data_IF_521956031802
#
_entry.id   IF_521956031802
#
_cell.length_a   1.000
_cell.length_b   1.000
_cell.length_c   1.000
_cell.angle_alpha   90.00
_cell.angle_beta   90.00
_cell.angle_gamma   90.00
#
_symmetry.space_group_name_H-M   'P 1'
#
loop_
_entity.id
_entity.type
_entity.pdbx_description
1 polymer ?
#
# COMPACT_ATOMS: atom_id res chain seq x y z
N UNK A 1 -11.08 -11.86 -32.79
CA UNK A 1 -10.01 -10.43 -32.14
C UNK A 1 -10.79 -10.16 -30.76
N UNK A 2 -9.48 -9.44 -29.94
CA UNK A 2 -10.12 -9.32 -28.36
C UNK A 2 -10.19 -7.97 -28.22
N UNK A 3 -10.84 -6.99 -27.91
CA UNK A 3 -10.23 -5.80 -27.46
C UNK A 3 -10.23 -5.39 -25.99
N UNK A 4 -10.07 -6.63 -25.18
CA UNK A 4 -10.03 -6.53 -23.75
C UNK A 4 -9.03 -5.57 -23.34
N UNK A 5 -7.84 -5.89 -23.88
CA UNK A 5 -6.33 -4.74 -23.54
C UNK A 5 -6.42 -3.24 -23.64
N UNK A 6 -7.24 -3.02 -24.82
CA UNK A 6 -7.57 -1.90 -25.57
C UNK A 6 -8.71 -1.22 -24.28
N UNK A 7 -9.55 -1.99 -23.58
CA UNK A 7 -10.87 -1.11 -23.32
C UNK A 7 -10.14 -1.22 -21.55
N UNK A 8 -9.16 -1.87 -21.15
CA UNK A 8 -9.10 -1.77 -19.93
C UNK A 8 -8.07 -0.45 -19.41
N UNK A 9 -8.46 -0.28 -18.94
CA UNK A 9 -8.08 1.52 -18.16
C UNK A 9 -6.16 1.00 -17.67
N UNK A 10 -5.51 2.52 -17.55
CA UNK A 10 -4.33 2.31 -17.21
C UNK A 10 -4.32 2.35 -15.51
N UNK A 11 -3.03 1.40 -15.08
CA UNK A 11 -3.23 1.45 -13.36
C UNK A 11 -3.14 2.95 -13.15
N UNK A 12 -3.35 3.71 -11.87
CA UNK A 12 -3.06 4.85 -11.44
C UNK A 12 -1.39 4.71 -11.14
N UNK A 13 -1.26 4.00 -10.44
CA UNK A 13 -0.14 4.02 -9.69
C UNK A 13 0.87 3.00 -10.99
N UNK A 14 2.10 3.45 -11.24
CA UNK A 14 3.07 2.89 -12.17
C UNK A 14 3.43 1.36 -11.84
N UNK A 15 3.30 0.45 -12.29
CA UNK A 15 3.65 -0.81 -12.70
C UNK A 15 2.51 -1.97 -11.56
N UNK A 16 1.62 -1.24 -11.12
CA UNK A 16 0.41 -1.63 -10.47
C UNK A 16 -0.44 -2.44 -11.58
N UNK A 17 -1.26 -3.72 -11.52
CA UNK A 17 -1.74 -4.48 -12.18
C UNK A 17 -3.39 -3.90 -12.22
N UNK A 18 -3.86 -3.40 -13.06
CA UNK A 18 -5.63 -2.83 -12.92
C UNK A 18 -6.29 -3.75 -13.85
N UNK A 19 -7.26 -4.41 -13.00
CA UNK A 19 -8.62 -5.54 -13.13
C UNK A 19 -8.85 -4.82 -14.30
N UNK A 20 -9.15 -5.69 -15.45
CA UNK A 20 -10.14 -5.56 -16.59
C UNK A 20 -11.01 -6.03 -16.71
N UNK A 21 -12.13 -6.56 -17.63
CA UNK A 21 -13.31 -6.78 -17.54
C UNK A 21 -12.96 -8.49 -17.82
N UNK A 22 -13.94 -9.04 -16.54
CA UNK A 22 -13.56 -10.13 -16.81
C UNK A 22 -12.35 -10.95 -15.99
N UNK A 23 -11.65 -10.57 -15.59
CA UNK A 23 -10.46 -10.16 -14.47
C UNK A 23 -10.88 -10.40 -13.17
N UNK A 24 -10.99 -11.55 -12.51
CA UNK A 24 -12.07 -11.69 -11.10
C UNK A 24 -10.51 -11.90 -10.00
N UNK A 25 -9.81 -12.92 -10.34
CA UNK A 25 -9.01 -13.34 -9.60
C UNK A 25 -7.33 -12.80 -10.03
N UNK A 26 -6.30 -12.62 -9.13
CA UNK A 26 -5.11 -12.14 -8.79
C UNK A 26 -4.15 -12.91 -7.80
N UNK A 27 -3.22 -13.94 -8.82
CA UNK A 27 -2.45 -14.45 -7.32
C UNK A 27 -1.37 -13.10 -7.62
N UNK A 28 -1.31 -12.87 -6.02
CA UNK A 28 0.02 -11.85 -5.88
C UNK A 28 1.29 -12.51 -6.18
N UNK A 29 1.11 -13.53 -5.78
CA UNK A 29 2.07 -14.22 -5.95
C UNK A 29 3.35 -14.23 -7.47
N UNK A 30 2.36 -13.92 -8.53
CA UNK A 30 2.94 -14.09 -9.88
C UNK A 30 2.74 -12.39 -10.25
N UNK A 31 2.11 -11.93 -9.61
CA UNK A 31 1.96 -10.22 -9.44
C UNK A 31 3.26 -9.33 -9.39
N UNK A 32 3.88 -8.64 -10.41
CA UNK A 32 5.19 -7.91 -9.88
C UNK A 32 5.13 -6.81 -8.97
N UNK A 33 6.12 -7.08 -8.61
CA UNK A 33 6.60 -6.63 -6.75
C UNK A 33 7.18 -4.81 -7.63
N UNK A 34 6.34 -3.79 -6.66
CA UNK A 34 6.65 -2.73 -6.99
C UNK A 34 7.11 -1.94 -5.54
N UNK A 35 7.22 -0.58 -5.73
CA UNK A 35 7.77 0.31 -4.12
C UNK A 35 6.49 0.96 -3.93
N UNK A 36 5.92 0.42 -2.61
CA UNK A 36 4.82 1.23 -1.76
C UNK A 36 4.99 2.70 -2.40
N UNK A 37 5.81 3.73 -2.04
CA UNK A 37 6.53 4.76 -2.01
C UNK A 37 7.81 4.83 -1.63
N UNK A 38 8.48 5.31 -3.58
CA UNK A 38 9.97 5.09 -3.38
C UNK A 38 10.76 6.00 -3.31
N UNK A 39 10.17 7.42 -2.91
CA UNK A 39 11.29 8.33 -2.22
C UNK A 39 11.08 8.18 -0.88
N UNK A 40 10.04 7.93 -0.21
CA UNK A 40 10.37 7.77 1.52
C UNK A 40 10.03 6.21 2.03
N UNK A 41 10.06 5.15 1.64
CA UNK A 41 9.36 4.05 1.47
C UNK A 41 10.19 2.77 1.53
N UNK A 42 10.45 1.68 2.18
CA UNK A 42 10.88 0.84 1.85
C UNK A 42 9.75 -0.41 1.73
N UNK A 43 8.52 0.01 1.73
CA UNK A 43 7.12 -1.24 1.31
C UNK A 43 7.81 -1.73 0.14
N UNK A 44 7.50 -2.75 -0.27
CA UNK A 44 7.25 -3.06 -1.50
C UNK A 44 6.40 -4.34 -1.52
N UNK A 45 5.28 -4.66 -2.98
CA UNK A 45 4.85 -6.19 -3.27
C UNK A 45 3.94 -5.61 -4.20
N UNK A 46 2.92 -6.76 -4.72
CA UNK A 46 1.82 -6.90 -5.80
C UNK A 46 1.10 -5.75 -5.14
N UNK A 47 0.30 -5.05 -6.22
CA UNK A 47 -0.77 -3.82 -6.31
C UNK A 47 -1.33 -3.76 -7.24
N UNK A 48 -2.88 -4.02 -7.14
CA UNK A 48 -3.86 -4.56 -7.78
C UNK A 48 -5.27 -3.39 -7.52
N UNK A 49 -5.35 -2.77 -9.17
CA UNK A 49 -5.96 -1.89 -9.11
C UNK A 49 -7.53 -1.82 -9.56
N UNK A 50 -8.39 -1.67 -8.79
CA UNK A 50 -10.14 -1.73 -9.87
C UNK A 50 -10.81 -0.38 -9.94
N UNK A 51 -12.03 -0.28 -10.09
CA UNK A 51 -12.09 0.96 -10.42
C UNK A 51 -12.58 2.28 -9.00
N UNK A 52 -12.07 1.15 -8.00
CA UNK A 52 -12.67 2.40 -6.56
C UNK A 52 -11.70 2.02 -5.50
N UNK A 53 -10.70 0.95 -5.54
CA UNK A 53 -9.96 0.25 -4.93
C UNK A 53 -8.66 -0.05 -5.27
N UNK A 54 -7.76 0.45 -4.18
CA UNK A 54 -6.68 -0.41 -4.72
C UNK A 54 -6.18 -1.14 -3.42
N UNK A 55 -5.61 -2.64 -3.77
CA UNK A 55 -5.36 -3.16 -2.97
C UNK A 55 -3.55 -4.13 -3.02
N UNK A 56 -2.76 -3.96 -1.93
CA UNK A 56 -1.43 -4.56 -2.35
C UNK A 56 -0.88 -5.22 -1.21
N UNK A 57 -0.28 -6.07 -1.24
CA UNK A 57 0.28 -7.10 -0.18
C UNK A 57 2.21 -6.97 -0.03
N UNK A 58 2.31 -6.12 1.19
CA UNK A 58 3.56 -5.22 1.37
C UNK A 58 4.27 -6.27 2.48
N UNK A 59 5.72 -6.02 1.74
CA UNK A 59 6.92 -6.53 3.11
C UNK A 59 7.60 -5.17 3.29
N UNK A 60 7.70 -5.40 5.04
CA UNK A 60 8.68 -4.15 4.75
C UNK A 60 9.60 -4.36 5.62
N UNK A 61 11.01 -4.71 5.89
CA UNK A 61 12.45 -5.05 5.63
C UNK A 61 12.48 -4.78 7.61
N UNK A 62 13.24 -5.48 9.12
CA UNK A 62 12.94 -5.64 9.80
C UNK A 62 13.78 -4.47 10.07
N UNK A 63 13.23 -3.31 10.56
CA UNK A 63 13.79 -1.56 11.26
C UNK A 63 14.04 -0.89 10.20
N UNK A 64 12.90 -0.85 9.11
CA UNK A 64 12.84 0.16 8.16
C UNK A 64 11.18 0.25 7.82
N UNK A 65 10.78 1.26 7.04
CA UNK A 65 10.03 1.71 7.24
C UNK A 65 9.88 3.08 6.05
N UNK A 66 8.12 4.04 6.36
CA UNK A 66 8.38 4.87 5.79
C UNK A 66 8.39 6.30 6.37
N UNK A 67 8.88 7.51 5.82
CA UNK A 67 9.04 8.77 6.42
C UNK A 67 8.09 9.31 6.29
N UNK A 68 7.87 10.30 7.07
CA UNK A 68 7.03 10.70 7.23
C UNK A 68 6.00 11.50 5.42
N UNK A 69 4.78 10.87 5.66
CA UNK A 69 4.26 11.36 3.71
C UNK A 69 2.49 11.50 4.19
N UNK A 70 2.26 11.85 3.29
CA UNK A 70 0.41 11.75 3.08
C UNK A 70 0.15 11.54 1.87
N UNK A 71 -1.20 11.28 1.47
CA UNK A 71 -2.29 11.43 0.41
C UNK A 71 -3.24 11.66 1.10
N UNK A 72 -4.44 11.96 -0.29
CA UNK A 72 -5.93 12.14 -0.35
C UNK A 72 -6.50 11.31 -0.55
N UNK A 73 -6.33 9.95 -0.54
CA UNK A 73 -7.10 8.87 -0.34
C UNK A 73 -6.85 8.37 1.33
N UNK A 74 -7.83 7.77 1.74
CA UNK A 74 -7.81 7.09 2.80
C UNK A 74 -7.42 5.86 2.78
N UNK A 75 -6.67 4.79 3.75
CA UNK A 75 -6.20 3.64 3.60
C UNK A 75 -6.37 2.85 5.01
N UNK A 76 -6.58 1.41 4.63
CA UNK A 76 -6.03 0.52 5.63
C UNK A 76 -5.56 -0.27 5.41
N UNK A 77 -4.36 -0.76 7.00
CA UNK A 77 -3.61 -1.78 7.05
C UNK A 77 -4.01 -2.56 7.52
N UNK A 78 -4.18 -4.18 7.09
CA UNK A 78 -4.32 -4.98 7.82
C UNK A 78 -2.86 -5.68 8.07
N UNK A 79 -2.45 -6.33 9.21
CA UNK A 79 -0.89 -6.35 10.10
C UNK A 79 -0.81 -7.68 9.83
N UNK A 80 -0.05 -8.69 9.31
CA UNK A 80 -0.35 -10.36 8.68
C UNK A 80 0.99 -10.88 9.72
N UNK A 81 2.01 -10.03 9.89
CA UNK A 81 3.53 -10.29 10.18
C UNK A 81 4.10 -9.46 11.07
N UNK A 82 5.20 -9.81 12.06
CA UNK A 82 5.47 -8.89 12.35
C UNK A 82 4.94 -7.86 13.20
N UNK A 83 5.42 -6.81 13.46
CA UNK A 83 5.34 -5.58 14.36
C UNK A 83 5.29 -4.08 13.25
N UNK A 84 4.12 -3.62 13.29
CA UNK A 84 4.03 -2.04 12.06
C UNK A 84 3.87 -1.00 13.51
N UNK A 85 4.90 -0.47 13.58
CA UNK A 85 4.59 0.94 14.55
C UNK A 85 4.69 1.73 13.70
N UNK A 86 3.54 2.77 13.62
CA UNK A 86 2.70 3.75 12.85
C UNK A 86 2.97 4.62 13.71
N UNK A 87 2.87 5.45 13.68
CA UNK A 87 2.57 7.78 13.51
C UNK A 87 1.69 7.80 12.78
N UNK A 88 0.37 8.66 13.05
CA UNK A 88 -0.52 9.08 12.55
C UNK A 88 -0.79 10.36 13.08
N UNK A 89 -0.84 11.17 12.25
CA UNK A 89 -1.15 12.17 13.24
C UNK A 89 -0.38 12.89 14.62
N UNK A 90 0.94 12.74 14.57
CA UNK A 90 1.45 12.71 15.97
C UNK A 90 1.25 11.86 17.19
N UNK A 91 0.18 10.97 16.75
CA UNK A 91 0.08 9.63 17.89
C UNK A 91 0.72 8.43 17.21
N UNK A 92 1.45 7.54 17.84
CA UNK A 92 2.38 6.48 18.01
C UNK A 92 1.68 5.28 18.11
N UNK A 93 1.64 4.29 17.24
CA UNK A 93 0.63 2.91 17.84
C UNK A 93 1.87 1.61 17.93
N UNK A 94 1.44 0.36 17.89
CA UNK A 94 1.96 -0.79 17.69
C UNK A 94 0.68 -1.92 16.92
N UNK A 95 0.67 -1.82 15.84
CA UNK A 95 -0.17 -3.04 15.38
C UNK A 95 0.48 -3.83 15.11
N UNK A 96 -0.38 -5.44 16.07
CA UNK A 96 0.27 -6.35 15.81
C UNK A 96 -0.59 -7.06 14.49
N UNK A 97 0.32 -8.68 14.68
CA UNK A 97 -0.63 -9.30 13.96
C UNK A 97 -2.53 -9.41 14.19
N UNK A 98 -3.20 -9.63 13.39
CA UNK A 98 -4.65 -9.32 13.52
C UNK A 98 -5.40 -7.97 13.32
N UNK A 99 -4.34 -6.97 13.76
CA UNK A 99 -5.07 -5.96 13.72
C UNK A 99 -5.35 -4.86 12.44
N UNK A 100 -6.28 -4.11 12.34
CA UNK A 100 -6.06 -3.29 11.60
C UNK A 100 -5.50 -1.52 11.68
N UNK A 101 -5.33 -0.73 10.70
CA UNK A 101 -4.47 0.43 11.17
C UNK A 101 -5.22 1.42 10.01
N UNK A 102 -6.20 2.25 10.51
CA UNK A 102 -7.23 3.03 9.52
C UNK A 102 -5.98 4.35 9.37
N UNK A 103 -5.83 5.02 8.55
CA UNK A 103 -5.03 6.68 8.01
C UNK A 103 -6.00 6.74 7.61
N UNK A 104 -6.38 7.94 7.84
CA UNK A 104 -7.26 9.09 7.46
C UNK A 104 -6.61 9.96 6.31
N UNK A 105 -7.79 10.28 5.07
CA UNK A 105 -7.33 10.94 3.87
C UNK A 105 -6.18 12.54 4.71
N UNK A 106 -5.65 12.74 3.89
CA UNK A 106 -4.59 14.10 4.00
C UNK A 106 -3.75 13.93 5.44
N UNK A 107 -3.90 12.43 6.43
CA UNK A 107 -2.93 12.45 7.70
C UNK A 107 -1.49 12.38 6.95
N UNK A 108 -0.53 13.47 8.27
CA UNK A 108 0.92 13.05 8.07
C UNK A 108 0.89 11.81 8.79
N UNK A 109 1.77 10.69 7.83
CA UNK A 109 1.80 9.89 8.59
C UNK A 109 2.90 8.96 7.82
N UNK A 110 3.95 7.89 9.18
CA UNK A 110 4.65 6.98 8.72
C UNK A 110 4.46 5.53 9.19
N UNK A 111 5.36 4.92 8.83
CA UNK A 111 5.24 3.52 9.56
C UNK A 111 6.41 2.49 9.25
N UNK A 112 6.80 1.41 10.45
CA UNK A 112 8.28 1.12 9.94
C UNK A 112 8.09 -0.69 10.43
N UNK A 113 8.66 -1.17 10.45
CA UNK A 113 8.79 -2.70 11.09
C UNK A 113 9.86 -2.29 12.17
N UNK A 114 9.12 -3.18 13.11
CA UNK A 114 10.30 -3.25 14.24
C UNK A 114 11.61 -4.07 14.20
N UNK A 115 12.56 -3.42 14.91
CA UNK A 115 13.94 -4.57 14.73
C UNK A 115 13.57 -5.84 14.53
N UNK A 116 13.06 -6.62 15.25
CA UNK A 116 13.12 -7.94 15.43
C UNK A 116 12.19 -8.51 14.15
N UNK A 117 11.81 -8.08 13.79
CA UNK A 117 11.37 -9.06 12.42
C UNK A 117 10.32 -8.39 10.96
N UNK A 118 10.06 -8.47 9.97
CA UNK A 118 9.74 -7.55 8.66
C UNK A 118 8.36 -7.61 9.13
N UNK A 119 8.26 -6.53 8.48
CA UNK A 119 6.33 -6.90 8.79
C UNK A 119 5.73 -6.57 7.06
N UNK A 120 4.73 -7.69 7.51
CA UNK A 120 3.73 -7.72 5.86
C UNK A 120 2.55 -7.48 6.27
N UNK A 121 1.73 -6.39 5.90
CA UNK A 121 0.40 -6.23 5.80
C UNK A 121 0.05 -5.99 4.39
N UNK A 122 -1.40 -6.00 4.39
CA UNK A 122 -2.19 -5.92 3.55
C UNK A 122 -2.85 -4.46 3.73
N UNK A 123 -3.27 -3.71 2.35
CA UNK A 123 -2.90 -2.22 2.44
C UNK A 123 -4.19 -2.40 1.54
N UNK A 124 -5.17 -1.48 1.64
CA UNK A 124 -6.45 -1.32 0.82
C UNK A 124 -6.39 0.55 1.21
N UNK A 125 -6.96 1.14 -0.47
CA UNK A 125 -6.83 2.51 -0.28
C UNK A 125 -7.95 3.10 -1.42
N UNK A 126 -8.29 3.76 -1.15
CA UNK A 126 -9.39 4.32 -2.65
C UNK A 126 -8.74 4.74 -3.54
N UNK A 127 -9.82 4.52 -4.73
CA UNK A 127 -8.82 4.67 -5.77
C UNK A 127 -9.16 6.42 -6.16
N UNK A 128 -9.40 7.14 -5.49
CA UNK A 128 -9.27 8.66 -5.67
C UNK A 128 -7.67 9.20 -5.89
N UNK A 129 -6.85 8.86 -5.53
CA UNK A 129 -5.61 8.73 -5.62
C UNK A 129 -4.70 7.35 -5.76
N UNK A 130 -3.03 7.26 -6.34
CA UNK A 130 -2.73 6.32 -6.66
C UNK A 130 -2.23 5.61 -5.62
N UNK A 131 -1.39 4.25 -5.44
CA UNK A 131 -0.64 4.20 -4.17
C UNK A 131 0.24 4.67 -3.25
N UNK A 132 0.89 5.24 -4.38
CA UNK A 132 2.04 6.55 -3.74
C UNK A 132 1.47 7.41 -3.42
N UNK A 133 2.34 7.82 -1.95
CA UNK A 133 2.18 9.52 -1.26
C UNK A 133 2.87 10.44 -1.87
N UNK A 134 2.98 11.62 -1.25
CA UNK A 134 3.59 12.73 -1.45
C UNK A 134 4.40 12.89 0.15
N UNK A 135 5.83 12.65 0.13
CA UNK A 135 6.82 13.00 0.84
C UNK A 135 6.38 13.99 1.69
N UNK A 136 6.39 14.21 2.93
CA UNK A 136 6.17 15.56 3.83
C UNK A 136 7.58 16.55 3.61
N UNK A 137 7.84 17.53 3.10
CA UNK A 137 8.84 18.21 3.01
C UNK A 137 8.70 18.62 4.58
N UNK A 138 10.56 18.48 4.55
CA UNK A 138 11.34 19.40 6.07
C UNK A 138 11.17 20.63 6.40
#
# INVERSE_FOLDING_TARGET
MSTQAADKPAARTPGAVRAGPGEFLFDLGTVQKIMGGPAYSTAHGPCVEGDRMIVGLMRMKAGTGAEPHSHPNEQWVYVMEGTFQATIEGKTIEAKPGSVVYIPANAVHNGKATPEADVVFFTVKDASYGLHGIKKAD
#
